data_IF_486119681465
#
_entry.id   IF_486119681465
#
_cell.length_a   1.000
_cell.length_b   1.000
_cell.length_c   1.000
_cell.angle_alpha   90.00
_cell.angle_beta   90.00
_cell.angle_gamma   90.00
#
_symmetry.space_group_name_H-M   'P 1'
#
loop_
_entity.id
_entity.type
_entity.pdbx_description
1 polymer ?
#
# COMPACT_ATOMS: atom_id res chain seq x y z
N UNK A 1 -69.08 -9.62 64.43
CA UNK A 1 -69.14 -8.34 63.93
C UNK A 1 -68.52 -7.94 62.42
N UNK A 2 -69.09 -7.76 61.96
CA UNK A 2 -68.64 -6.77 60.66
C UNK A 2 -67.20 -6.75 59.51
N UNK A 3 -67.98 -7.46 58.35
CA UNK A 3 -67.41 -7.10 57.00
C UNK A 3 -67.09 -5.68 56.83
N UNK A 4 -66.13 -5.75 55.84
CA UNK A 4 -66.03 -4.48 55.32
C UNK A 4 -65.09 -5.18 53.33
N UNK A 5 -65.63 -5.10 52.46
CA UNK A 5 -65.63 -4.61 51.32
C UNK A 5 -65.62 -3.52 50.88
N UNK A 6 -64.77 -3.21 50.00
CA UNK A 6 -64.93 -2.09 49.39
C UNK A 6 -63.50 -1.66 48.46
N UNK A 7 -63.31 -1.32 47.43
CA UNK A 7 -64.20 -1.28 46.10
C UNK A 7 -63.31 -1.12 44.98
N UNK A 8 -63.17 -1.73 44.18
CA UNK A 8 -62.46 -1.56 42.64
C UNK A 8 -62.82 0.06 41.89
N UNK A 9 -61.96 0.92 41.32
CA UNK A 9 -62.34 1.31 39.91
C UNK A 9 -61.28 0.99 39.05
N UNK A 10 -60.67 0.00 38.08
CA UNK A 10 -61.83 0.28 36.86
C UNK A 10 -60.42 1.41 36.19
N UNK A 11 -59.53 0.81 35.24
CA UNK A 11 -59.38 1.31 34.04
C UNK A 11 -58.12 0.14 33.05
N UNK A 12 -59.05 -0.07 32.35
CA UNK A 12 -59.17 -0.88 30.87
C UNK A 12 -58.52 0.40 30.39
N UNK A 13 -56.90 -0.72 28.96
CA UNK A 13 -57.15 0.28 28.38
C UNK A 13 -55.95 -0.87 27.73
N UNK A 14 -57.17 -1.73 26.68
CA UNK A 14 -56.67 -3.25 25.51
C UNK A 14 -56.62 -2.20 24.04
N UNK A 15 -55.92 -1.72 23.46
CA UNK A 15 -55.42 -1.68 22.19
C UNK A 15 -54.71 -2.45 21.18
N UNK A 16 -54.85 -3.34 20.85
CA UNK A 16 -54.79 -3.85 19.46
C UNK A 16 -54.70 -2.63 18.35
N UNK A 17 -53.52 -2.23 17.21
CA UNK A 17 -53.22 -1.64 16.24
C UNK A 17 -52.87 -2.57 15.22
N UNK A 18 -53.31 -3.30 14.35
CA UNK A 18 -52.80 -3.27 13.14
C UNK A 18 -53.12 -2.19 12.06
N UNK A 19 -52.87 -2.20 11.38
CA UNK A 19 -52.41 -1.47 10.26
C UNK A 19 -51.34 0.10 9.93
N UNK A 20 -50.40 -0.55 9.40
CA UNK A 20 -49.87 0.58 8.65
C UNK A 20 -48.63 -0.12 8.01
N UNK A 21 -49.34 -0.40 6.70
CA UNK A 21 -48.32 -0.65 5.81
C UNK A 21 -48.51 0.70 5.02
N UNK A 22 -47.38 1.53 4.72
CA UNK A 22 -47.14 2.45 4.44
C UNK A 22 -46.11 2.05 2.86
N UNK A 23 -46.84 1.21 2.32
CA UNK A 23 -46.71 1.24 0.62
C UNK A 23 -46.57 2.63 0.71
N UNK A 24 -45.41 3.41 1.22
CA UNK A 24 -44.81 4.59 0.18
C UNK A 24 -44.18 3.90 -0.86
N UNK A 25 -44.64 4.36 -1.93
CA UNK A 25 -44.11 4.36 -3.43
C UNK A 25 -42.88 5.57 -3.30
N UNK A 26 -41.87 5.21 -2.65
CA UNK A 26 -40.41 6.19 -3.68
C UNK A 26 -40.20 5.07 -4.46
N UNK A 27 -40.45 5.59 -6.04
CA UNK A 27 -39.31 5.14 -6.95
C UNK A 27 -38.09 4.48 -6.12
N UNK A 28 -37.63 3.42 -6.74
CA UNK A 28 -36.44 3.49 -6.35
C UNK A 28 -35.70 3.51 -7.45
N UNK A 29 -34.99 4.95 -7.33
CA UNK A 29 -34.10 5.29 -7.82
C UNK A 29 -33.28 4.37 -7.46
N UNK A 30 -32.87 3.65 -8.35
CA UNK A 30 -31.66 2.54 -8.27
C UNK A 30 -30.39 3.02 -7.99
N UNK A 31 -29.80 2.53 -6.86
CA UNK A 31 -28.63 4.15 -6.66
C UNK A 31 -27.57 3.20 -7.75
N UNK A 32 -27.14 4.94 -8.12
CA UNK A 32 -26.68 5.45 -8.97
C UNK A 32 -25.41 4.11 -8.34
N UNK A 33 -24.85 3.17 -9.19
CA UNK A 33 -23.83 2.53 -8.70
C UNK A 33 -23.21 2.50 -9.53
N UNK A 34 -21.50 3.01 -8.70
CA UNK A 34 -20.57 4.04 -9.47
C UNK A 34 -19.88 2.86 -10.70
N UNK A 35 -19.13 3.77 -11.80
CA UNK A 35 -18.36 2.90 -12.72
C UNK A 35 -17.36 2.29 -12.12
N UNK A 36 -16.51 1.86 -13.11
CA UNK A 36 -15.16 1.26 -13.07
C UNK A 36 -14.67 2.29 -13.10
N UNK A 37 -14.81 3.19 -13.65
CA UNK A 37 -13.41 4.52 -14.45
C UNK A 37 -13.71 5.55 -12.11
N UNK A 38 -15.02 5.86 -12.40
CA UNK A 38 -15.89 6.07 -10.81
C UNK A 38 -14.71 6.23 -10.30
N UNK A 39 -14.97 4.68 -9.68
CA UNK A 39 -14.10 3.53 -8.38
C UNK A 39 -12.70 3.95 -8.58
N UNK A 40 -11.83 3.61 -10.23
CA UNK A 40 -10.68 4.36 -10.04
C UNK A 40 -10.26 5.66 -9.71
N UNK A 41 -10.82 6.07 -10.23
CA UNK A 41 -10.77 8.14 -9.67
C UNK A 41 -10.74 7.91 -8.11
N UNK A 42 -11.54 7.80 -7.54
CA UNK A 42 -11.62 7.68 -6.27
C UNK A 42 -10.45 6.83 -5.51
N UNK A 43 -10.29 5.61 -6.03
CA UNK A 43 -8.92 4.88 -5.00
C UNK A 43 -7.88 5.61 -5.63
N UNK A 44 -7.32 6.26 -6.75
CA UNK A 44 -6.78 7.24 -7.19
C UNK A 44 -6.32 8.17 -6.24
N UNK A 45 -6.64 9.07 -6.30
CA UNK A 45 -7.55 9.99 -5.32
C UNK A 45 -7.10 9.88 -3.29
N UNK A 46 -7.73 8.66 -2.78
CA UNK A 46 -7.35 7.97 -1.94
C UNK A 46 -6.13 7.88 -1.83
N UNK A 47 -5.31 6.72 -2.67
CA UNK A 47 -3.95 7.00 -2.39
C UNK A 47 -3.02 7.86 -2.22
N UNK A 48 -3.30 8.95 -3.10
CA UNK A 48 -2.74 10.16 -3.30
C UNK A 48 -2.65 11.08 -2.16
N UNK A 49 -3.62 10.65 -1.45
CA UNK A 49 -4.00 11.23 -0.11
C UNK A 49 -3.44 11.02 0.99
N UNK A 50 -3.16 9.11 0.85
CA UNK A 50 -2.74 8.34 1.37
C UNK A 50 -3.81 7.67 3.00
N UNK A 51 -5.23 8.32 2.05
CA UNK A 51 -6.26 7.08 2.85
C UNK A 51 -6.74 6.16 2.56
N UNK A 52 -5.62 5.40 3.31
CA UNK A 52 -5.82 3.51 3.20
C UNK A 52 -7.22 2.78 3.17
N UNK A 53 -8.00 3.79 4.10
CA UNK A 53 -9.22 3.40 4.46
C UNK A 53 -10.10 3.38 3.16
N UNK A 54 -9.85 4.38 2.77
CA UNK A 54 -10.67 4.60 1.44
C UNK A 54 -10.15 3.70 0.39
N UNK A 55 -9.20 3.70 0.01
CA UNK A 55 -8.35 3.37 -0.51
C UNK A 55 -8.77 1.31 -0.87
N UNK A 56 -8.98 0.55 0.80
CA UNK A 56 -9.19 -0.52 0.93
C UNK A 56 -10.48 -0.41 0.52
N UNK A 57 -11.33 -0.04 0.66
CA UNK A 57 -12.61 -0.16 0.60
C UNK A 57 -13.18 -0.41 -0.93
N UNK A 58 -12.20 0.33 -1.54
CA UNK A 58 -12.27 0.19 -3.23
C UNK A 58 -11.38 -0.58 -3.91
N UNK A 59 -10.16 -1.47 -3.46
CA UNK A 59 -9.96 -1.85 -4.00
C UNK A 59 -9.67 -3.67 -3.59
N UNK A 60 -8.82 -4.59 -3.90
CA UNK A 60 -8.43 -5.88 -3.65
C UNK A 60 -7.03 -5.81 -2.72
N UNK A 61 -6.52 -4.56 -2.23
CA UNK A 61 -4.97 -4.31 -1.68
C UNK A 61 -4.97 -5.59 -0.20
N UNK A 62 -6.06 -5.25 0.72
CA UNK A 62 -6.09 -6.26 1.95
C UNK A 62 -5.60 -7.41 1.42
N UNK A 63 -4.86 -8.39 1.43
CA UNK A 63 -4.68 -10.09 1.18
C UNK A 63 -5.23 -10.70 2.56
N UNK A 64 -4.98 -10.85 3.59
CA UNK A 64 -5.28 -11.61 4.79
C UNK A 64 -5.10 -10.73 6.17
N UNK A 65 -5.60 -11.50 7.26
CA UNK A 65 -4.66 -11.20 8.57
C UNK A 65 -4.46 -12.43 9.08
N UNK A 66 -3.00 -12.06 9.48
CA UNK A 66 -2.51 -13.41 10.35
C UNK A 66 -2.48 -13.48 11.75
N UNK A 67 -2.60 -14.84 12.41
CA UNK A 67 -3.62 -14.83 13.43
C UNK A 67 -1.86 -15.62 14.53
N UNK A 68 -2.13 -15.55 15.77
CA UNK A 68 -1.25 -16.08 16.95
C UNK A 68 -1.99 -17.34 16.89
N UNK A 69 -1.24 -18.06 17.46
CA UNK A 69 -1.88 -19.28 17.67
C UNK A 69 -3.51 -20.04 18.43
N UNK A 70 -3.93 -18.77 19.31
CA UNK A 70 -4.92 -18.61 20.08
C UNK A 70 -6.02 -17.57 18.91
N UNK A 71 -5.66 -17.50 17.73
CA UNK A 71 -6.86 -16.76 16.89
C UNK A 71 -6.28 -15.27 16.77
N UNK A 72 -6.02 -14.37 17.58
CA UNK A 72 -6.04 -13.17 17.78
C UNK A 72 -4.90 -12.29 16.41
N UNK A 73 -5.61 -11.35 15.60
CA UNK A 73 -4.69 -10.96 14.97
C UNK A 73 -3.65 -10.46 15.12
N UNK A 74 -2.25 -10.44 14.78
CA UNK A 74 -1.31 -10.19 15.03
C UNK A 74 -0.81 -8.94 14.31
N UNK A 75 -1.36 -9.34 12.74
CA UNK A 75 -0.34 -8.64 11.34
C UNK A 75 -1.72 -8.71 10.46
N UNK A 76 -1.70 -7.69 9.37
CA UNK A 76 -2.57 -7.25 8.37
C UNK A 76 -1.45 -7.54 7.18
N UNK A 77 -2.19 -8.04 6.73
CA UNK A 77 -1.09 -8.05 4.73
C UNK A 77 -1.49 -7.50 4.06
N UNK A 78 -1.15 -6.24 2.88
CA UNK A 78 -1.20 -5.81 2.32
C UNK A 78 -0.24 -5.45 1.12
N UNK A 79 -0.74 -5.25 -0.12
CA UNK A 79 -0.19 -5.12 -1.63
C UNK A 79 0.72 -3.58 -1.06
N UNK A 80 0.32 -2.43 -1.09
CA UNK A 80 0.91 -1.43 -0.94
C UNK A 80 0.72 -0.72 0.43
N UNK A 81 1.74 -0.27 0.53
CA UNK A 81 1.94 0.59 1.66
C UNK A 81 1.93 0.00 3.27
N UNK A 82 2.19 -1.67 3.56
CA UNK A 82 1.88 -2.77 4.26
C UNK A 82 2.22 -2.07 5.62
N UNK A 83 3.35 -1.28 5.85
CA UNK A 83 3.82 -0.94 7.13
C UNK A 83 2.94 0.42 7.27
N UNK A 84 2.02 0.85 6.94
CA UNK A 84 1.42 1.91 6.95
C UNK A 84 0.05 1.37 8.01
N UNK A 85 -0.23 0.73 7.80
CA UNK A 85 -1.31 0.01 8.35
C UNK A 85 -1.31 -1.06 9.06
N UNK A 86 0.06 -1.58 9.53
CA UNK A 86 0.24 -2.54 11.24
C UNK A 86 -0.64 -2.38 11.89
N UNK A 87 -0.88 -2.73 13.04
CA UNK A 87 -1.48 -2.66 13.89
C UNK A 87 -0.49 -2.79 15.58
N UNK A 88 -1.17 -1.23 15.95
CA UNK A 88 0.45 -1.25 17.00
C UNK A 88 0.78 0.36 17.09
N UNK A 89 1.75 0.42 18.36
CA UNK A 89 2.04 2.09 18.54
C UNK A 89 2.68 2.25 17.19
N UNK A 90 2.50 3.77 16.50
CA UNK A 90 3.47 4.41 15.91
C UNK A 90 4.90 4.99 16.05
N UNK A 91 5.60 3.73 15.80
CA UNK A 91 7.14 4.03 16.59
C UNK A 91 8.04 5.15 15.07
N UNK A 92 9.22 5.27 15.24
CA UNK A 92 9.98 5.60 14.36
C UNK A 92 10.26 5.24 13.10
N UNK A 93 9.75 3.47 13.47
CA UNK A 93 9.69 2.93 11.94
C UNK A 93 8.35 3.29 10.96
N UNK A 94 7.51 3.68 11.58
CA UNK A 94 6.29 3.99 11.15
C UNK A 94 6.33 5.69 10.39
N UNK A 95 6.84 6.39 11.33
CA UNK A 95 7.10 7.90 10.56
C UNK A 95 8.35 7.85 9.37
N UNK A 96 9.43 6.66 9.25
CA UNK A 96 10.12 6.81 7.68
C UNK A 96 9.47 6.13 6.71
N UNK A 97 8.37 5.30 7.05
CA UNK A 97 7.85 4.46 5.57
C UNK A 97 6.58 5.72 5.58
N UNK A 98 6.64 6.34 6.30
CA UNK A 98 4.80 7.36 6.17
C UNK A 98 5.97 8.85 5.45
N UNK A 99 7.01 9.22 5.83
CA UNK A 99 7.22 9.74 5.21
C UNK A 99 8.07 9.61 3.34
N UNK A 100 8.55 7.91 3.17
CA UNK A 100 8.65 7.16 1.99
C UNK A 100 7.10 7.61 1.39
N UNK A 101 5.85 7.18 2.20
CA UNK A 101 4.78 7.03 1.04
C UNK A 101 4.74 8.24 0.37
N UNK A 102 4.61 9.71 1.65
CA UNK A 102 4.11 10.57 1.51
C UNK A 102 5.24 11.39 0.03
N UNK A 103 6.59 10.44 -0.10
CA UNK A 103 7.59 11.18 -1.69
C UNK A 103 6.92 10.11 -2.43
N UNK A 104 6.12 9.27 -2.32
CA UNK A 104 5.96 8.41 -3.29
C UNK A 104 4.82 9.00 -4.01
N UNK A 105 3.62 9.02 -3.38
CA UNK A 105 2.50 9.72 -3.72
C UNK A 105 2.65 11.45 -3.83
N UNK A 106 3.76 12.22 -3.77
CA UNK A 106 3.54 13.83 -4.09
C UNK A 106 3.78 14.08 -5.34
N UNK A 107 4.62 13.19 -6.25
CA UNK A 107 4.40 13.19 -7.72
C UNK A 107 3.28 12.50 -8.81
N UNK A 108 2.66 11.92 -8.09
CA UNK A 108 1.66 10.95 -8.61
C UNK A 108 0.89 11.74 -9.19
N UNK A 109 0.70 11.44 -10.38
CA UNK A 109 -0.48 11.58 -11.18
C UNK A 109 -1.11 10.29 -12.47
N UNK A 110 -2.09 10.96 -12.89
CA UNK A 110 -3.01 9.59 -13.86
C UNK A 110 -3.52 10.13 -14.67
N UNK A 111 -3.70 9.85 -16.05
CA UNK A 111 -4.64 9.79 -17.38
C UNK A 111 -5.00 8.54 -17.61
N UNK A 112 -6.45 8.62 -17.69
CA UNK A 112 -7.08 7.53 -18.24
C UNK A 112 -7.77 7.64 -19.74
N UNK A 113 -7.04 6.72 -20.44
CA UNK A 113 -7.29 6.59 -21.83
C UNK A 113 -8.39 6.09 -22.55
N UNK A 114 -8.57 4.54 -22.03
CA UNK A 114 -9.75 3.87 -22.58
C UNK A 114 -10.42 3.11 -20.95
N UNK A 115 -11.58 2.77 -20.88
CA UNK A 115 -12.16 2.13 -20.43
C UNK A 115 -13.32 0.79 -21.26
N UNK A 116 -12.85 -0.50 -21.17
CA UNK A 116 -13.64 -1.54 -21.58
C UNK A 116 -14.25 -2.25 -20.53
N UNK A 117 -15.47 -2.27 -20.26
CA UNK A 117 -16.48 -2.83 -19.64
C UNK A 117 -17.25 -4.29 -20.44
N UNK A 118 -16.82 -5.38 -19.65
CA UNK A 118 -17.32 -6.86 -19.64
C UNK A 118 -18.04 -7.62 -19.11
N UNK A 119 -19.53 -7.18 -18.93
CA UNK A 119 -20.52 -7.64 -17.88
C UNK A 119 -19.93 -7.35 -16.27
N UNK A 120 -19.18 -8.40 -15.85
CA UNK A 120 -18.73 -8.29 -14.31
C UNK A 120 -17.43 -7.24 -13.96
N UNK A 121 -16.63 -7.35 -15.28
CA UNK A 121 -15.07 -7.31 -15.72
C UNK A 121 -15.11 -5.81 -16.27
N UNK A 122 -13.74 -5.26 -15.80
CA UNK A 122 -13.71 -4.33 -16.82
C UNK A 122 -12.22 -3.67 -17.10
N UNK A 123 -11.39 -3.93 -17.79
CA UNK A 123 -10.05 -3.42 -17.97
C UNK A 123 -10.29 -1.64 -17.86
N UNK A 124 -9.53 -0.63 -17.85
CA UNK A 124 -8.96 0.42 -17.78
C UNK A 124 -7.57 0.80 -18.25
N UNK A 125 -6.83 1.11 -19.44
CA UNK A 125 -5.94 1.99 -19.97
C UNK A 125 -5.38 3.10 -19.29
N UNK A 126 -4.77 3.21 -18.62
CA UNK A 126 -4.30 4.53 -18.03
C UNK A 126 -2.75 4.93 -18.15
N UNK A 127 -2.19 6.01 -18.47
CA UNK A 127 -0.88 6.77 -18.04
C UNK A 127 -0.55 6.90 -16.86
N UNK A 128 0.61 6.19 -15.87
CA UNK A 128 0.48 6.83 -14.32
C UNK A 128 2.19 6.97 -14.49
N UNK A 129 1.87 9.08 -14.12
CA UNK A 129 3.63 8.99 -14.04
C UNK A 129 3.69 9.83 -11.82
N UNK A 130 4.64 9.34 -11.91
CA UNK A 130 5.29 9.68 -10.67
C UNK A 130 7.04 9.55 -10.64
N UNK A 131 7.44 9.81 -9.40
CA UNK A 131 8.89 9.57 -9.43
C UNK A 131 9.78 8.32 -10.27
N UNK A 132 10.71 8.51 -10.31
CA UNK A 132 11.24 7.43 -10.57
C UNK A 132 12.30 7.10 -10.16
N UNK A 133 11.99 5.26 -9.82
CA UNK A 133 12.51 4.82 -7.86
C UNK A 133 13.59 3.91 -8.89
N UNK A 134 13.49 3.71 -10.44
CA UNK A 134 14.46 2.75 -10.62
C UNK A 134 16.22 3.08 -9.91
N UNK A 135 16.68 4.66 -10.23
CA UNK A 135 17.76 5.64 -10.23
C UNK A 135 17.40 5.52 -8.65
N UNK A 136 16.59 5.84 -7.83
CA UNK A 136 16.75 5.72 -6.55
C UNK A 136 17.39 4.32 -5.95
N UNK A 137 16.69 3.29 -6.27
CA UNK A 137 16.95 2.20 -6.21
C UNK A 137 18.29 2.06 -6.04
N UNK A 138 18.99 1.88 -7.64
CA UNK A 138 20.36 1.63 -8.06
C UNK A 138 21.58 2.58 -7.09
N UNK A 139 21.04 4.10 -6.41
CA UNK A 139 21.56 4.51 -5.57
C UNK A 139 21.68 3.99 -4.05
N UNK A 140 20.81 3.66 -4.01
CA UNK A 140 20.47 2.96 -2.77
C UNK A 140 21.18 1.79 -3.01
N UNK A 141 21.52 0.80 -3.63
CA UNK A 141 22.19 -0.29 -3.97
C UNK A 141 23.70 0.28 -4.10
N UNK A 142 24.07 1.02 -4.60
CA UNK A 142 25.29 1.40 -3.97
C UNK A 142 25.88 1.79 -3.11
N UNK A 143 24.80 2.86 -2.53
CA UNK A 143 25.54 2.98 -0.87
C UNK A 143 25.53 1.56 -0.25
N UNK A 144 24.86 0.74 -0.29
CA UNK A 144 24.85 -0.62 0.58
C UNK A 144 26.60 -1.19 -0.06
N UNK A 145 26.73 -1.28 -1.22
CA UNK A 145 27.86 -1.80 -1.57
C UNK A 145 28.99 -1.54 -1.26
N UNK A 146 29.04 0.21 -1.32
CA UNK A 146 29.94 1.08 -0.67
C UNK A 146 30.50 1.00 0.74
N UNK A 147 29.52 0.89 1.25
CA UNK A 147 29.62 0.64 3.04
C UNK A 147 30.25 -0.85 3.11
N UNK A 148 29.68 -1.50 2.67
CA UNK A 148 30.47 -2.86 2.68
C UNK A 148 32.01 -3.21 2.13
N UNK A 149 32.06 -2.77 1.39
CA UNK A 149 33.61 -2.04 0.55
C UNK A 149 34.47 -1.86 1.90
N UNK A 150 33.56 -0.16 2.29
CA UNK A 150 34.89 0.63 3.42
C UNK A 150 34.72 -0.12 4.57
N UNK A 151 33.74 -1.12 5.13
CA UNK A 151 33.47 -1.83 6.62
C UNK A 151 35.30 -2.49 6.85
N UNK A 152 35.57 -1.56 7.96
CA UNK A 152 36.49 -2.19 8.70
C UNK A 152 36.53 -4.15 8.95
N UNK A 153 35.02 -4.44 9.04
CA UNK A 153 34.41 -5.60 9.62
C UNK A 153 34.41 -6.88 8.95
N UNK A 154 35.03 -7.72 9.06
CA UNK A 154 35.54 -8.97 8.02
C UNK A 154 33.81 -10.12 8.16
N UNK A 155 33.15 -10.30 7.73
CA UNK A 155 32.24 -11.60 7.08
C UNK A 155 30.49 -10.98 7.39
N UNK A 156 29.98 -11.97 7.41
CA UNK A 156 28.36 -11.61 7.67
C UNK A 156 28.22 -10.65 8.81
N UNK A 157 28.07 -10.64 9.79
CA UNK A 157 28.08 -10.06 11.02
C UNK A 157 28.03 -8.32 10.79
N UNK A 158 29.23 -8.07 10.16
CA UNK A 158 29.53 -6.63 9.98
C UNK A 158 28.59 -6.44 8.76
N UNK A 159 28.16 -7.17 8.19
CA UNK A 159 27.55 -6.69 6.92
C UNK A 159 26.09 -6.52 7.31
N UNK A 160 25.65 -7.19 7.98
CA UNK A 160 24.48 -7.45 8.39
C UNK A 160 24.43 -5.83 9.63
N UNK A 161 25.54 -5.63 10.33
CA UNK A 161 25.54 -4.60 11.45
C UNK A 161 24.81 -2.87 10.48
N UNK A 162 26.09 -3.08 9.09
CA UNK A 162 26.01 -1.98 8.52
C UNK A 162 25.04 -1.42 7.60
N UNK A 163 24.05 -2.54 7.01
CA UNK A 163 22.96 -2.70 6.06
C UNK A 163 22.07 -1.78 7.45
N UNK A 164 21.70 -2.26 8.36
CA UNK A 164 21.05 -1.77 9.26
C UNK A 164 21.57 -0.02 9.62
N UNK A 165 22.13 0.53 9.06
CA UNK A 165 22.79 1.75 9.34
C UNK A 165 22.11 2.80 8.81
N UNK A 166 22.44 1.85 7.22
CA UNK A 166 21.72 2.49 6.24
C UNK A 166 20.22 2.99 5.61
N UNK A 167 19.21 2.12 7.04
CA UNK A 167 18.07 2.20 6.58
C UNK A 167 17.43 3.75 7.68
N UNK A 168 18.38 4.72 8.27
CA UNK A 168 18.07 5.20 9.05
C UNK A 168 18.97 6.84 8.73
N UNK A 169 20.20 6.91 7.80
CA UNK A 169 20.85 7.88 7.58
C UNK A 169 20.87 8.51 6.04
N UNK A 170 21.65 9.41 6.09
CA UNK A 170 21.73 10.28 4.87
C UNK A 170 21.64 9.05 3.64
N UNK A 171 21.68 7.95 3.55
CA UNK A 171 21.50 7.19 2.56
C UNK A 171 20.57 6.19 2.79
N UNK A 172 19.54 6.31 3.13
CA UNK A 172 18.17 6.36 3.39
C UNK A 172 17.42 6.50 2.21
N UNK A 173 16.83 5.51 1.48
CA UNK A 173 16.04 5.31 0.45
C UNK A 173 15.16 6.89 0.24
N UNK A 174 14.55 7.34 1.39
CA UNK A 174 13.67 8.44 1.30
C UNK A 174 14.58 9.84 1.50
N UNK A 175 16.17 10.02 1.67
CA UNK A 175 17.27 10.88 1.37
C UNK A 175 17.80 10.96 -0.22
N UNK A 176 17.73 9.36 -0.50
CA UNK A 176 18.17 9.92 -2.26
C UNK A 176 16.94 10.41 -2.44
N UNK A 177 15.90 9.86 -2.70
CA UNK A 177 13.81 10.56 -2.91
C UNK A 177 14.40 11.78 -2.73
N UNK A 178 14.87 12.73 -2.00
CA UNK A 178 14.70 14.48 -1.92
C UNK A 178 15.82 14.72 -2.81
N UNK A 179 16.67 14.06 -3.22
CA UNK A 179 17.84 14.30 -4.61
C UNK A 179 17.29 14.08 -5.77
N UNK A 180 16.64 13.42 -6.02
CA UNK A 180 16.44 12.70 -7.18
C UNK A 180 14.98 13.55 -7.78
N UNK A 181 14.82 13.91 -9.05
CA UNK A 181 13.35 14.77 -9.80
C UNK A 181 12.88 14.02 -10.41
N UNK A 182 13.91 12.87 -10.91
CA UNK A 182 13.58 11.71 -12.35
C UNK A 182 12.01 11.60 -12.15
N UNK A 183 11.00 11.27 -13.01
CA UNK A 183 9.47 10.97 -13.15
C UNK A 183 9.97 9.70 -14.11
N UNK A 184 9.03 8.69 -13.95
CA UNK A 184 8.64 7.79 -14.67
C UNK A 184 7.27 7.98 -15.27
N UNK A 185 6.87 7.35 -16.58
CA UNK A 185 5.48 7.38 -16.93
C UNK A 185 5.16 5.88 -17.66
N UNK A 186 4.34 5.56 -17.26
CA UNK A 186 3.86 4.10 -17.56
C UNK A 186 2.69 4.23 -17.76
N UNK A 187 2.15 3.66 -19.04
CA UNK A 187 1.21 3.06 -19.29
C UNK A 187 0.78 1.75 -19.12
N UNK A 188 -0.14 1.29 -18.46
CA UNK A 188 -0.73 0.29 -17.94
C UNK A 188 -2.32 0.11 -18.17
N UNK A 189 -2.57 -1.27 -18.22
CA UNK A 189 -4.05 -1.74 -17.67
C UNK A 189 -4.56 -2.13 -16.47
N UNK A 190 -5.42 -1.50 -15.85
CA UNK A 190 -6.18 -2.00 -14.71
C UNK A 190 -7.37 -2.71 -14.54
N UNK A 191 -7.07 -3.82 -13.70
CA UNK A 191 -8.71 -4.56 -14.09
C UNK A 191 -9.44 -4.20 -13.00
N UNK A 192 -10.96 -4.24 -12.98
CA UNK A 192 -11.30 -3.98 -12.51
C UNK A 192 -12.43 -5.25 -12.13
N UNK A 193 -13.71 -5.80 -11.03
CA UNK A 193 -14.26 -6.17 -11.21
C UNK A 193 -15.40 -6.15 -10.16
N UNK A 194 -16.92 -6.95 -10.38
CA UNK A 194 -17.78 -6.64 -9.57
C UNK A 194 -18.22 -7.55 -8.91
N UNK A 195 -18.15 -7.48 -7.14
CA UNK A 195 -18.31 -7.71 -6.11
C UNK A 195 -19.46 -7.16 -5.19
N UNK A 196 -20.56 -8.18 -5.01
CA UNK A 196 -21.73 -7.80 -4.70
C UNK A 196 -22.52 -6.54 -5.25
N UNK A 197 -22.26 -6.35 -6.20
CA UNK A 197 -23.19 -5.36 -7.07
C UNK A 197 -21.77 -3.96 -7.16
N UNK A 198 -20.95 -4.00 -6.30
CA UNK A 198 -19.93 -3.01 -5.90
C UNK A 198 -18.68 -3.21 -6.68
N UNK A 199 -17.95 -2.62 -7.44
CA UNK A 199 -16.79 -2.40 -8.46
C UNK A 199 -15.84 -2.39 -7.71
N UNK A 200 -14.37 -2.73 -7.40
CA UNK A 200 -13.19 -3.36 -7.09
C UNK A 200 -12.29 -3.02 -8.04
N UNK A 201 -11.20 -2.18 -8.15
CA UNK A 201 -10.05 -2.53 -8.75
C UNK A 201 -8.80 -3.51 -8.44
N UNK A 202 -8.24 -4.37 -9.10
CA UNK A 202 -7.52 -5.33 -8.48
C UNK A 202 -6.45 -4.76 -8.49
N UNK A 203 -5.37 -4.66 -7.39
CA UNK A 203 -3.92 -3.84 -7.21
C UNK A 203 -3.25 -5.19 -7.95
N UNK A 204 -2.92 -5.20 -9.34
CA UNK A 204 -2.33 -6.03 -9.99
C UNK A 204 -0.56 -5.70 -9.61
N UNK A 205 0.61 -6.56 -9.99
CA UNK A 205 2.23 -6.14 -9.98
C UNK A 205 2.40 -4.65 -10.72
N UNK A 206 1.54 -5.05 -11.74
CA UNK A 206 1.99 -3.75 -13.13
C UNK A 206 1.20 -2.39 -12.08
N UNK A 207 0.44 -2.38 -11.62
CA UNK A 207 -0.22 -1.30 -10.48
C UNK A 207 0.20 -0.78 -9.83
N UNK A 208 0.89 -2.10 -8.91
CA UNK A 208 1.70 -1.23 -7.80
C UNK A 208 3.40 -1.11 -8.12
N UNK A 209 3.59 -1.28 -8.91
CA UNK A 209 5.25 -1.11 -10.06
C UNK A 209 4.77 0.65 -10.34
N UNK A 210 3.61 0.75 -10.74
CA UNK A 210 3.23 2.23 -11.36
C UNK A 210 3.14 3.39 -10.48
N UNK A 211 1.90 2.67 -9.76
CA UNK A 211 1.76 3.58 -8.34
C UNK A 211 2.85 4.04 -7.41
N UNK A 212 3.94 2.89 -7.40
CA UNK A 212 5.56 2.85 -6.41
C UNK A 212 6.53 3.45 -7.08
N UNK A 213 6.20 3.82 -8.81
CA UNK A 213 7.49 4.91 -9.10
C UNK A 213 8.19 3.86 -10.43
N UNK A 214 7.93 2.96 -10.69
CA UNK A 214 8.87 1.70 -11.57
C UNK A 214 10.03 1.76 -10.94
N UNK A 215 9.24 0.97 -9.38
CA UNK A 215 10.67 0.66 -8.28
C UNK A 215 10.99 -0.75 -8.52
N UNK A 216 10.21 -1.81 -9.56
CA UNK A 216 10.68 -3.23 -9.97
C UNK A 216 11.07 -3.33 -11.49
N UNK A 217 11.89 -1.99 -11.66
CA UNK A 217 12.88 -1.71 -12.85
C UNK A 217 13.93 -2.75 -12.67
N UNK A 218 14.02 -3.68 -13.64
CA UNK A 218 15.21 -4.42 -13.66
C UNK A 218 16.77 -3.87 -14.97
N UNK A 219 16.27 -2.43 -15.16
CA UNK A 219 16.82 -1.50 -15.73
C UNK A 219 17.14 -0.28 -15.20
N UNK A 220 18.32 0.50 -14.27
CA UNK A 220 19.15 1.74 -14.20
C UNK A 220 19.83 2.91 -15.56
N UNK A 221 19.72 3.53 -15.35
CA UNK A 221 20.60 4.55 -15.81
C UNK A 221 21.86 3.92 -16.33
N UNK A 222 22.61 4.27 -17.15
CA UNK A 222 23.99 4.09 -17.60
C UNK A 222 25.20 4.29 -16.61
N UNK A 223 24.77 5.62 -15.82
CA UNK A 223 26.43 6.29 -14.59
C UNK A 223 25.84 5.16 -13.78
N UNK A 224 24.57 4.79 -13.42
CA UNK A 224 24.40 3.85 -12.18
C UNK A 224 25.01 2.27 -12.42
N UNK A 225 24.38 2.04 -13.37
CA UNK A 225 24.94 0.35 -13.78
C UNK A 225 26.58 0.04 -14.12
N UNK A 226 27.36 1.45 -14.76
CA UNK A 226 28.50 1.29 -14.49
C UNK A 226 29.14 1.49 -13.15
N UNK A 227 28.36 2.06 -12.41
CA UNK A 227 29.20 2.26 -10.93
C UNK A 227 29.23 0.87 -10.35
N UNK A 228 27.90 0.34 -10.36
CA UNK A 228 27.61 -1.04 -9.62
C UNK A 228 28.59 -2.17 -10.25
N UNK A 229 28.73 -1.91 -11.42
CA UNK A 229 29.63 -3.32 -12.46
C UNK A 229 30.86 -2.79 -11.60
N UNK A 230 31.83 -1.75 -11.51
CA UNK A 230 33.21 -1.52 -10.94
C UNK A 230 32.80 -1.80 -9.26
N UNK A 231 31.79 -1.50 -8.55
CA UNK A 231 31.26 -2.24 -7.16
C UNK A 231 31.54 -3.57 -6.58
N UNK A 232 30.91 -4.39 -7.81
CA UNK A 232 30.92 -5.67 -7.67
C UNK A 232 32.24 -6.31 -7.87
N UNK A 233 33.74 -5.83 -8.45
CA UNK A 233 34.73 -6.24 -9.38
C UNK A 233 35.49 -5.63 -8.08
N UNK A 234 35.12 -4.87 -7.25
CA UNK A 234 35.78 -4.09 -5.70
C UNK A 234 35.47 -5.21 -4.75
N UNK A 235 34.47 -5.52 -4.49
CA UNK A 235 33.73 -6.58 -3.79
C UNK A 235 34.23 -7.91 -3.64
N UNK A 236 34.22 -8.37 -5.44
CA UNK A 236 35.17 -9.62 -5.14
C UNK A 236 36.74 -9.53 -4.97
N UNK A 237 37.26 -8.17 -5.00
CA UNK A 237 38.80 -8.30 -4.51
C UNK A 237 38.42 -8.13 -2.99
N UNK A 238 37.50 -7.42 -2.37
CA UNK A 238 37.67 -7.79 -0.99
C UNK A 238 37.36 -9.21 -0.08
N UNK A 239 36.01 -10.07 -0.82
CA UNK A 239 36.01 -10.87 -0.39
C UNK A 239 37.35 -12.36 -0.57
N UNK A 240 38.11 -12.19 -2.03
CA UNK A 240 39.52 -12.54 -1.52
C UNK A 240 40.29 -12.24 -0.81
N UNK A 241 40.74 -11.10 -0.30
CA UNK A 241 41.22 -10.73 0.88
C UNK A 241 40.60 -11.18 2.08
N UNK A 242 39.62 -11.31 2.74
CA UNK A 242 38.76 -11.85 3.79
C UNK A 242 39.02 -13.29 3.93
N UNK A 243 39.02 -14.41 2.54
CA UNK A 243 38.96 -15.36 2.38
C UNK A 243 40.97 -15.81 2.92
N UNK A 244 41.95 -15.02 2.20
CA UNK A 244 43.24 -14.98 2.75
C UNK A 244 43.32 -14.66 4.03
N UNK A 245 42.38 -13.67 4.69
CA UNK A 245 43.12 -13.71 6.08
C UNK A 245 42.34 -14.60 6.90
N UNK A 246 40.79 -15.18 6.81
CA UNK A 246 40.68 -16.14 7.31
C UNK A 246 41.64 -17.90 7.49
N UNK A 247 42.33 -17.41 6.65
CA UNK A 247 43.22 -18.97 6.40
C UNK A 247 44.68 -18.72 6.68
N UNK A 248 45.41 -17.48 7.15
CA UNK A 248 46.31 -17.42 8.20
C UNK A 248 46.18 -17.36 9.13
#
# INVERSE_FOLDING_TARGET
MRKKKWLIPSLAILIFFVFGLTACGAGTAEAKTDTPEEVLLDSMEALKELDLDAFNARTDNYVRTHRNWIGIPTQKEYRIFNELQQLGLKGKRYRSNKRFADKIVQNLSWEIKDVQVSGKDAQIDMTVTNIDMSDVMGKYEISIMEDMINSDGTGLTSMIRDIHKIDYGDNSVVSIMEQEEGLSVLDITVGAYKEDGIWKIHVSDSFINAVMGNMDSEHYSDEIQNRLDELEKEYEYKLDQWEDDFFE
#
